data_IF_547693748858
#
_entry.id   IF_547693748858
#
_cell.length_a   1.000
_cell.length_b   1.000
_cell.length_c   1.000
_cell.angle_alpha   90.00
_cell.angle_beta   90.00
_cell.angle_gamma   90.00
#
_symmetry.space_group_name_H-M   'P 1'
#
loop_
_entity.id
_entity.type
_entity.pdbx_description
1 polymer ?
#
# COMPACT_ATOMS: atom_id res chain seq x y z
N UNK A 1 13.85 -18.87 23.84
CA UNK A 1 14.74 -18.18 23.17
C UNK A 1 14.13 -18.13 21.37
N UNK A 2 13.84 -19.18 20.75
CA UNK A 2 13.81 -18.89 19.49
C UNK A 2 12.53 -18.69 19.03
N UNK A 3 11.46 -18.93 20.00
CA UNK A 3 10.14 -18.88 19.69
C UNK A 3 9.86 -17.30 19.95
N UNK A 4 10.51 -16.59 21.49
CA UNK A 4 10.00 -15.37 21.47
C UNK A 4 10.62 -14.54 20.06
N UNK A 5 11.83 -14.58 19.95
CA UNK A 5 12.74 -13.62 19.14
C UNK A 5 12.15 -13.84 17.36
N UNK A 6 11.96 -14.82 17.16
CA UNK A 6 12.07 -14.89 15.79
C UNK A 6 10.22 -15.20 15.91
N UNK A 7 9.17 -14.93 16.37
CA UNK A 7 7.85 -15.02 16.51
C UNK A 7 7.59 -16.57 15.65
N UNK A 8 8.01 -17.30 15.68
CA UNK A 8 7.82 -18.57 15.41
C UNK A 8 7.86 -20.22 16.56
N UNK A 9 6.39 -19.58 17.32
CA UNK A 9 6.75 -20.75 18.20
C UNK A 9 6.71 -22.57 17.62
N UNK A 10 5.65 -22.70 16.41
CA UNK A 10 5.57 -24.12 15.96
C UNK A 10 6.79 -24.55 15.33
N UNK A 11 7.74 -23.38 15.12
CA UNK A 11 8.89 -23.79 14.10
C UNK A 11 10.11 -24.32 15.59
N UNK A 12 9.68 -23.72 16.55
CA UNK A 12 10.72 -24.24 17.80
C UNK A 12 10.78 -25.16 18.25
N UNK A 13 9.58 -25.57 18.32
CA UNK A 13 9.14 -26.98 18.92
C UNK A 13 9.32 -27.79 18.55
N UNK A 14 9.24 -27.71 16.89
CA UNK A 14 9.51 -28.69 15.60
C UNK A 14 10.79 -28.91 15.47
N UNK A 15 11.88 -28.09 15.68
CA UNK A 15 13.04 -28.11 15.71
C UNK A 15 13.52 -28.61 16.85
N UNK A 16 13.36 -28.34 18.03
CA UNK A 16 13.62 -29.14 19.35
C UNK A 16 13.09 -30.66 19.23
N UNK A 17 12.26 -31.02 18.34
CA UNK A 17 11.90 -32.45 19.05
C UNK A 17 12.76 -33.17 18.01
N UNK A 18 12.53 -32.65 16.53
CA UNK A 18 13.86 -32.76 15.44
C UNK A 18 15.46 -33.39 16.10
N UNK A 19 15.65 -32.72 16.90
CA UNK A 19 17.09 -32.67 17.41
C UNK A 19 17.08 -33.49 18.97
N UNK A 20 15.99 -33.78 19.57
CA UNK A 20 15.67 -34.90 20.74
C UNK A 20 15.41 -36.04 20.63
N UNK A 21 14.43 -36.24 19.33
CA UNK A 21 13.88 -37.71 18.98
C UNK A 21 13.68 -38.36 19.89
N UNK A 22 12.36 -37.30 20.80
CA UNK A 22 11.87 -37.72 22.22
C UNK A 22 10.75 -36.98 22.00
N UNK A 23 9.70 -38.12 22.02
CA UNK A 23 8.43 -37.74 22.13
C UNK A 23 7.82 -37.05 23.44
N UNK A 24 8.37 -37.74 24.41
CA UNK A 24 7.99 -37.11 26.32
C UNK A 24 8.13 -36.08 26.64
N UNK A 25 9.03 -35.03 25.87
CA UNK A 25 9.12 -33.37 26.14
C UNK A 25 8.66 -32.67 25.16
N UNK A 26 7.81 -33.23 24.17
CA UNK A 26 6.88 -32.34 23.35
C UNK A 26 6.07 -31.48 24.24
N UNK A 27 5.21 -31.93 25.03
CA UNK A 27 4.00 -30.78 26.39
C UNK A 27 4.65 -29.75 26.84
N UNK A 28 5.85 -30.04 27.24
CA UNK A 28 6.42 -29.20 28.01
C UNK A 28 7.17 -28.35 27.15
N UNK A 29 7.93 -28.48 25.84
CA UNK A 29 8.45 -27.55 25.26
C UNK A 29 7.33 -26.80 24.36
N UNK A 30 5.93 -26.86 24.13
CA UNK A 30 5.11 -26.65 23.41
C UNK A 30 4.32 -25.06 24.56
N UNK A 31 4.39 -25.89 25.87
CA UNK A 31 3.48 -25.24 26.89
C UNK A 31 5.01 -23.88 26.91
N UNK A 32 6.34 -24.08 27.09
CA UNK A 32 7.16 -23.45 27.22
C UNK A 32 7.23 -22.03 26.12
N UNK A 33 7.48 -22.58 24.41
CA UNK A 33 7.68 -21.85 23.49
C UNK A 33 6.03 -21.30 23.25
N UNK A 34 4.72 -21.12 24.06
CA UNK A 34 3.36 -20.92 24.03
C UNK A 34 3.61 -19.23 24.87
N UNK A 35 4.12 -19.72 26.32
CA UNK A 35 4.37 -19.12 27.46
C UNK A 35 5.61 -17.81 26.82
N UNK A 36 6.21 -18.16 26.69
CA UNK A 36 7.84 -17.32 25.71
C UNK A 36 7.36 -16.40 25.03
N UNK A 37 6.33 -16.85 24.21
CA UNK A 37 5.32 -15.89 22.79
C UNK A 37 4.78 -14.96 23.25
N UNK A 38 4.00 -14.99 24.05
CA UNK A 38 2.82 -14.63 24.72
C UNK A 38 3.59 -13.53 25.93
N UNK A 39 4.37 -13.74 26.31
CA UNK A 39 5.40 -12.64 27.21
C UNK A 39 6.47 -11.93 26.00
N UNK A 40 6.53 -12.14 24.84
CA UNK A 40 7.60 -11.58 24.11
C UNK A 40 6.39 -10.37 23.76
N UNK A 41 5.07 -10.67 23.48
CA UNK A 41 4.14 -9.92 22.23
C UNK A 41 3.95 -8.79 23.83
N UNK A 42 3.78 -8.91 24.96
CA UNK A 42 3.63 -7.63 25.78
C UNK A 42 4.57 -6.83 25.77
N UNK A 43 6.07 -7.81 25.91
CA UNK A 43 7.38 -6.38 26.00
C UNK A 43 7.09 -5.85 24.82
N UNK A 44 7.36 -6.70 23.75
CA UNK A 44 7.85 -5.99 22.11
C UNK A 44 7.06 -6.12 21.62
N UNK A 45 6.46 -5.91 20.85
CA UNK A 45 5.04 -5.95 19.09
C UNK A 45 5.84 -6.37 18.20
N UNK A 46 7.46 -6.27 18.27
CA UNK A 46 8.04 -5.85 16.50
C UNK A 46 9.34 -7.31 16.85
N UNK A 47 9.02 -8.36 16.04
CA UNK A 47 9.58 -9.68 15.65
C UNK A 47 11.25 -8.84 15.36
N UNK A 48 12.69 -9.79 15.59
CA UNK A 48 13.75 -9.21 15.49
C UNK A 48 14.04 -8.91 13.76
N UNK A 49 13.52 -9.79 12.69
CA UNK A 49 13.29 -9.56 11.47
C UNK A 49 12.66 -8.09 10.82
N UNK A 50 11.47 -8.13 11.78
CA UNK A 50 10.81 -6.61 11.57
C UNK A 50 11.97 -5.70 11.51
N UNK A 51 13.17 -5.65 12.89
CA UNK A 51 13.77 -4.51 12.82
C UNK A 51 15.40 -4.50 12.01
N UNK A 52 15.02 -5.49 11.06
CA UNK A 52 16.38 -5.36 10.41
C UNK A 52 15.96 -5.23 9.41
N UNK A 53 14.50 -5.18 8.61
CA UNK A 53 13.71 -4.26 7.35
C UNK A 53 13.59 -3.03 8.24
N UNK A 54 13.68 -2.47 9.08
CA UNK A 54 13.23 -0.99 9.36
C UNK A 54 14.70 -0.63 9.84
N UNK A 55 15.92 -0.95 9.81
CA UNK A 55 17.46 -0.73 9.89
C UNK A 55 18.06 -1.28 7.95
N UNK A 56 16.80 -1.28 7.23
CA UNK A 56 17.91 -1.00 5.59
C UNK A 56 17.46 0.63 5.63
N UNK A 57 17.10 1.33 6.45
CA UNK A 57 16.36 2.37 6.22
C UNK A 57 17.42 3.09 7.01
N UNK A 58 18.63 3.03 7.15
CA UNK A 58 19.70 3.22 7.36
C UNK A 58 20.35 4.41 6.04
N UNK A 59 20.23 3.98 4.91
CA UNK A 59 20.32 4.52 3.19
C UNK A 59 20.50 6.09 4.04
N UNK A 60 21.19 7.15 3.53
CA UNK A 60 20.96 8.67 3.49
C UNK A 60 19.62 9.19 2.75
N UNK A 61 19.60 8.37 1.91
CA UNK A 61 17.87 8.18 0.84
C UNK A 61 16.60 8.07 1.77
N UNK A 62 16.60 7.06 2.43
CA UNK A 62 15.87 6.76 3.37
C UNK A 62 15.81 7.72 4.61
N UNK A 63 16.83 8.19 4.83
CA UNK A 63 16.65 9.15 6.16
C UNK A 63 16.21 10.90 5.19
N UNK A 64 16.20 10.69 4.53
CA UNK A 64 16.15 12.03 3.36
C UNK A 64 14.80 11.65 3.38
N UNK A 65 13.97 11.06 2.48
CA UNK A 65 12.50 10.74 2.28
C UNK A 65 11.71 10.68 3.51
N UNK A 66 12.58 10.52 4.67
CA UNK A 66 11.29 9.87 5.95
C UNK A 66 11.59 11.65 6.53
N UNK A 67 12.02 12.81 6.59
CA UNK A 67 12.19 14.10 6.61
C UNK A 67 11.12 15.13 5.97
N UNK A 68 11.01 14.33 4.68
CA UNK A 68 10.00 15.09 3.78
C UNK A 68 8.69 14.83 3.61
N UNK A 69 7.47 15.70 3.80
CA UNK A 69 6.01 15.18 3.51
C UNK A 69 5.67 15.53 2.28
N UNK A 70 4.65 14.33 1.62
CA UNK A 70 3.75 14.11 1.20
C UNK A 70 3.22 15.37 0.48
N UNK A 71 2.75 16.21 1.30
CA UNK A 71 2.03 17.33 0.19
C UNK A 71 2.73 18.35 -0.22
N UNK A 72 4.37 18.46 0.01
CA UNK A 72 5.44 19.41 -0.85
C UNK A 72 5.74 18.56 -2.16
N UNK A 73 5.30 17.38 -2.32
CA UNK A 73 5.75 16.84 -3.54
C UNK A 73 4.52 16.08 -4.27
N UNK A 74 3.46 16.30 -3.82
CA UNK A 74 2.05 15.78 -4.41
C UNK A 74 1.81 16.60 -5.25
N UNK A 75 1.69 16.25 -6.83
CA UNK A 75 0.47 17.16 -7.93
C UNK A 75 -1.04 17.61 -7.45
N UNK A 76 -0.76 18.45 -7.58
CA UNK A 76 -2.43 18.99 -7.13
C UNK A 76 -3.46 19.30 -8.28
N UNK A 77 -2.85 19.44 -9.13
CA UNK A 77 -3.32 19.61 -11.11
C UNK A 77 -3.95 18.35 -10.71
N UNK A 78 -5.35 18.03 -10.76
CA UNK A 78 -5.73 17.06 -11.30
C UNK A 78 -6.71 17.16 -11.68
N UNK A 79 -6.58 16.08 -12.84
CA UNK A 79 -7.58 15.71 -13.29
C UNK A 79 -8.68 14.83 -12.96
N UNK A 80 -9.97 14.71 -12.45
CA UNK A 80 -10.63 14.40 -11.88
C UNK A 80 -12.23 13.53 -12.70
N UNK A 81 -12.50 12.39 -12.57
CA UNK A 81 -13.73 12.01 -13.28
C UNK A 81 -14.72 11.82 -12.34
N UNK A 82 -15.93 12.15 -12.74
CA UNK A 82 -17.37 11.67 -11.84
C UNK A 82 -17.79 10.26 -11.86
N UNK A 83 -18.16 9.78 -10.95
CA UNK A 83 -18.24 8.12 -11.09
C UNK A 83 -19.50 7.77 -12.11
N UNK A 84 -20.44 8.66 -12.25
CA UNK A 84 -21.44 8.85 -13.13
C UNK A 84 -21.10 9.10 -14.99
N UNK A 85 -19.86 8.90 -15.20
CA UNK A 85 -19.58 9.36 -16.59
C UNK A 85 -19.56 8.44 -17.21
N UNK A 86 -19.49 8.26 -18.48
CA UNK A 86 -19.56 7.07 -18.97
C UNK A 86 -18.53 6.64 -19.71
N UNK A 87 -18.11 5.68 -20.64
CA UNK A 87 -16.29 5.48 -21.37
C UNK A 87 -16.22 6.46 -22.37
N UNK A 88 -17.48 7.18 -23.12
CA UNK A 88 -17.31 7.66 -24.24
C UNK A 88 -17.11 8.51 -23.76
N UNK A 89 -17.59 9.68 -22.76
CA UNK A 89 -17.18 10.96 -22.11
C UNK A 89 -15.89 10.85 -21.28
N UNK A 90 -15.25 9.93 -21.13
CA UNK A 90 -13.87 9.90 -20.45
C UNK A 90 -13.00 9.08 -21.28
N UNK A 91 -13.34 8.78 -22.40
CA UNK A 91 -12.23 8.77 -23.71
C UNK A 91 -12.31 9.78 -24.33
N UNK A 92 -13.19 10.99 -24.58
CA UNK A 92 -12.75 12.36 -25.23
C UNK A 92 -11.95 13.26 -24.35
N UNK A 93 -12.36 13.39 -23.06
CA UNK A 93 -11.47 13.78 -22.30
C UNK A 93 -10.22 13.77 -21.84
N UNK A 94 -10.11 12.34 -21.88
CA UNK A 94 -8.16 11.74 -21.76
C UNK A 94 -6.89 11.86 -23.31
N UNK A 95 -7.69 12.46 -24.25
CA UNK A 95 -7.34 12.87 -25.55
C UNK A 95 -6.46 13.83 -24.88
N UNK A 96 -6.86 15.09 -24.57
CA UNK A 96 -6.68 16.13 -24.02
C UNK A 96 -5.60 16.33 -23.07
N UNK A 97 -5.21 14.97 -22.06
CA UNK A 97 -4.62 15.09 -21.03
C UNK A 97 -3.69 14.00 -21.05
N UNK A 98 -2.09 14.02 -20.59
CA UNK A 98 -1.20 13.01 -20.51
C UNK A 98 -1.16 12.17 -20.04
N UNK A 99 -2.23 12.77 -18.61
CA UNK A 99 -2.17 11.38 -17.33
C UNK A 99 -2.32 10.09 -18.15
N UNK A 100 -1.78 9.47 -17.02
CA UNK A 100 -2.37 7.90 -16.96
C UNK A 100 -3.26 7.47 -16.28
N UNK A 101 -3.23 8.13 -15.34
CA UNK A 101 -4.56 7.84 -13.90
C UNK A 101 -5.33 8.55 -13.70
N UNK A 102 -6.40 8.53 -13.02
CA UNK A 102 -7.69 9.20 -13.22
C UNK A 102 -8.33 9.22 -12.08
N UNK A 103 -8.32 9.57 -11.04
CA UNK A 103 -8.74 9.58 -9.41
C UNK A 103 -10.57 9.55 -9.92
N UNK A 104 -11.21 9.30 -9.73
CA UNK A 104 -12.66 9.20 -9.89
C UNK A 104 -13.73 9.06 -8.18
N UNK A 105 -14.04 10.69 -8.20
CA UNK A 105 -14.51 11.25 -7.34
C UNK A 105 -16.41 11.02 -7.33
N UNK A 106 -16.87 11.29 -6.48
CA UNK A 106 -18.79 11.55 -5.90
C UNK A 106 -18.81 13.05 -6.02
N UNK A 107 -20.11 13.65 -5.90
CA UNK A 107 -20.36 15.05 -6.13
C UNK A 107 -19.83 15.74 -4.60
N UNK A 108 -19.59 15.03 -3.41
CA UNK A 108 -19.09 15.76 -2.39
C UNK A 108 -17.07 15.50 -2.22
N UNK A 109 -16.70 15.24 -3.38
CA UNK A 109 -15.21 15.49 -4.01
C UNK A 109 -14.81 14.21 -3.38
N UNK A 110 -15.14 13.55 -2.51
CA UNK A 110 -14.61 11.97 -1.78
C UNK A 110 -14.22 11.03 -3.06
N UNK A 111 -13.09 10.39 -2.56
CA UNK A 111 -12.75 9.54 -3.77
C UNK A 111 -13.35 8.18 -3.67
N UNK A 112 -13.56 7.46 -4.74
CA UNK A 112 -14.82 6.58 -5.00
C UNK A 112 -13.77 5.54 -5.38
N UNK A 113 -12.68 5.58 -6.09
CA UNK A 113 -11.77 4.51 -7.43
C UNK A 113 -10.79 5.13 -7.79
N UNK A 114 -10.17 4.83 -8.56
CA UNK A 114 -8.84 5.33 -9.42
C UNK A 114 -9.30 4.08 -10.98
N UNK A 115 -9.15 5.32 -11.87
CA UNK A 115 -9.16 4.14 -13.46
C UNK A 115 -8.23 4.89 -13.93
N UNK A 116 -7.60 3.54 -14.95
CA UNK A 116 -5.85 4.35 -15.80
C UNK A 116 -6.64 4.59 -17.34
N UNK A 117 -6.09 4.93 -18.11
CA UNK A 117 -5.89 5.15 -19.30
C UNK A 117 -6.19 3.67 -20.26
N UNK A 118 -5.05 2.74 -19.45
CA UNK A 118 -5.20 1.04 -20.28
C UNK A 118 -6.66 0.67 -19.70
N UNK A 119 -6.94 0.80 -18.20
CA UNK A 119 -8.65 0.09 -18.43
C UNK A 119 -9.74 0.82 -19.45
N UNK A 120 -9.78 1.94 -19.94
CA UNK A 120 -10.70 2.50 -20.96
C UNK A 120 -10.60 1.64 -22.26
N UNK A 121 -8.81 1.82 -22.40
CA UNK A 121 -8.61 1.36 -24.03
C UNK A 121 -8.68 -0.40 -23.64
N UNK A 122 -8.82 -0.94 -22.65
CA UNK A 122 -9.07 -2.29 -22.77
C UNK A 122 -10.20 -2.36 -22.50
N UNK A 123 -11.10 -2.05 -22.20
CA UNK A 123 -12.45 -2.32 -21.93
C UNK A 123 -13.50 -2.03 -23.75
N UNK A 124 -13.10 -1.23 -24.24
CA UNK A 124 -13.75 -0.40 -25.57
C UNK A 124 -12.96 -1.63 -26.42
N UNK A 125 -11.59 -2.32 -26.06
CA UNK A 125 -10.79 -3.44 -26.77
C UNK A 125 -11.81 -5.07 -26.82
N UNK A 126 -12.15 -4.72 -25.40
CA UNK A 126 -13.28 -6.06 -25.11
C UNK A 126 -14.74 -6.05 -25.70
N UNK A 127 -14.90 -4.59 -26.37
CA UNK A 127 -16.71 -4.46 -26.74
C UNK A 127 -17.29 -4.26 -25.90
N UNK A 128 -17.27 -3.39 -24.78
CA UNK A 128 -17.82 -3.12 -23.22
C UNK A 128 -18.10 -1.87 -24.10
N UNK A 129 -19.85 -1.79 -24.16
CA UNK A 129 -20.84 -0.81 -24.44
C UNK A 129 -20.20 0.74 -23.65
N UNK A 130 -19.97 1.63 -24.68
CA UNK A 130 -19.10 2.75 -24.33
C UNK A 130 -20.14 3.66 -23.57
N UNK A 131 -21.48 3.36 -23.44
CA UNK A 131 -22.17 3.76 -22.93
C UNK A 131 -22.07 3.58 -20.95
N UNK A 132 -21.76 2.52 -21.13
CA UNK A 132 -21.14 1.96 -19.69
C UNK A 132 -20.47 2.98 -18.77
N UNK A 133 -20.74 2.97 -17.33
CA UNK A 133 -20.62 3.78 -16.40
C UNK A 133 -19.01 3.88 -15.62
N UNK A 134 -18.22 4.19 -15.66
CA UNK A 134 -16.69 4.37 -15.24
C UNK A 134 -16.97 4.02 -13.52
N UNK A 135 -17.71 3.61 -13.13
CA UNK A 135 -17.59 2.85 -11.87
C UNK A 135 -17.66 1.65 -12.22
N UNK A 136 -18.13 1.20 -12.79
CA UNK A 136 -18.40 -0.42 -13.19
C UNK A 136 -16.59 -1.25 -13.50
N UNK A 137 -15.72 0.05 -14.06
CA UNK A 137 -14.67 -0.70 -14.86
C UNK A 137 -13.22 0.31 -13.48
N UNK A 138 -13.29 1.11 -12.59
CA UNK A 138 -12.87 1.93 -11.95
C UNK A 138 -12.09 0.50 -10.66
N UNK A 139 -11.05 0.66 -10.38
CA UNK A 139 -10.59 -0.03 -9.23
C UNK A 139 -10.97 0.65 -7.88
N UNK A 140 -11.88 -0.03 -6.66
CA UNK A 140 -12.61 0.75 -6.22
C UNK A 140 -11.92 1.14 -4.86
N UNK A 141 -10.45 0.14 -4.96
CA UNK A 141 -9.11 0.08 -3.47
C UNK A 141 -8.33 0.66 -3.95
N UNK A 142 -7.90 1.87 -4.25
CA UNK A 142 -6.51 2.62 -4.56
C UNK A 142 -6.38 2.83 -3.45
N UNK A 143 -4.47 2.48 -3.84
CA UNK A 143 -3.49 2.77 -2.87
C UNK A 143 -3.91 4.51 -2.02
N UNK A 144 -4.16 4.68 -0.98
CA UNK A 144 -3.84 5.93 -0.29
C UNK A 144 -3.15 6.61 0.70
N UNK A 145 -2.80 7.50 0.33
CA UNK A 145 -2.10 8.52 1.73
C UNK A 145 -2.49 9.63 1.66
N UNK A 146 -1.91 10.02 3.25
CA UNK A 146 -2.13 11.27 3.61
C UNK A 146 -1.44 12.37 3.42
N UNK A 147 -1.55 13.72 3.29
CA UNK A 147 -0.70 14.72 3.09
C UNK A 147 0.56 15.09 4.30
N UNK A 148 0.35 14.69 5.00
CA UNK A 148 1.24 14.37 6.45
C UNK A 148 2.20 13.58 6.82
N UNK A 149 1.80 12.75 5.88
CA UNK A 149 2.79 11.59 6.29
C UNK A 149 4.20 11.68 5.22
N UNK A 150 4.98 10.86 5.25
CA UNK A 150 6.22 11.08 4.77
C UNK A 150 6.72 10.51 3.61
N UNK A 151 7.86 10.96 2.51
CA UNK A 151 7.82 10.02 1.43
C UNK A 151 8.67 9.02 1.22
N UNK A 152 8.98 8.55 2.04
CA UNK A 152 9.51 6.89 2.26
C UNK A 152 8.02 6.24 2.86
N UNK A 153 6.91 6.32 3.98
CA UNK A 153 5.77 5.61 3.65
C UNK A 153 5.10 5.64 2.39
N UNK A 154 5.55 6.79 1.85
CA UNK A 154 4.98 6.89 0.65
C UNK A 154 5.66 5.18 -0.83
N UNK A 155 6.62 6.07 -0.41
CA UNK A 155 7.60 4.93 -1.42
C UNK A 155 7.37 3.41 -1.13
N UNK A 156 7.53 2.95 0.29
CA UNK A 156 7.07 1.79 0.27
C UNK A 156 5.67 1.42 0.38
N UNK A 157 4.88 2.01 0.19
CA UNK A 157 3.43 1.43 -0.42
C UNK A 157 3.19 1.59 -1.63
N UNK A 158 3.91 2.32 -1.98
CA UNK A 158 4.13 2.16 -4.09
C UNK A 158 4.92 0.85 -4.55
N UNK A 159 5.84 0.27 -3.64
CA UNK A 159 6.60 -0.93 -4.14
C UNK A 159 6.01 -2.18 -2.76
N UNK A 160 5.64 -1.97 -1.88
CA UNK A 160 4.39 -2.87 -1.44
C UNK A 160 3.22 -3.59 -2.23
N UNK A 161 2.40 -2.55 -2.45
CA UNK A 161 1.36 -2.53 -3.41
C UNK A 161 1.78 -2.62 -4.50
N UNK A 162 2.71 -2.59 -5.51
CA UNK A 162 3.26 -2.65 -7.07
C UNK A 162 2.46 -1.25 -7.39
N UNK A 163 1.55 -0.33 -7.13
CA UNK A 163 0.94 0.54 -7.52
C UNK A 163 1.89 1.87 -8.54
N UNK A 164 1.06 2.20 -9.28
CA UNK A 164 1.56 3.46 -9.82
C UNK A 164 1.54 4.77 -9.26
N UNK A 165 0.55 4.92 -8.65
CA UNK A 165 0.54 6.07 -8.15
C UNK A 165 -0.35 5.94 -6.66
N UNK A 166 0.15 6.96 -5.88
CA UNK A 166 -1.17 7.23 -4.25
C UNK A 166 -1.63 7.93 -4.98
N UNK A 167 -3.33 8.04 -4.33
CA UNK A 167 -4.25 8.78 -3.99
C UNK A 167 -3.90 9.87 -2.80
N UNK A 168 -3.46 11.18 -2.73
CA UNK A 168 -3.77 11.71 -1.35
C UNK A 168 -5.18 12.44 -1.04
N UNK A 169 -5.30 11.82 0.41
CA UNK A 169 -6.66 11.72 0.43
C UNK A 169 -6.31 13.02 1.68
N UNK A 170 -7.19 13.27 2.65
CA UNK A 170 -7.47 13.91 3.91
C UNK A 170 -8.91 13.07 5.20
N UNK A 171 -8.83 13.55 6.27
CA UNK A 171 -9.20 12.00 7.20
C UNK A 171 -10.70 12.13 6.44
N UNK A 172 -11.11 13.03 5.88
CA UNK A 172 -12.46 13.07 5.26
C UNK A 172 -12.68 12.29 3.61
N UNK A 173 -11.61 11.54 3.21
CA UNK A 173 -11.70 10.91 2.06
C UNK A 173 -11.98 11.81 1.03
N UNK A 174 -11.32 12.95 0.94
CA UNK A 174 -11.54 14.06 0.15
C UNK A 174 -10.23 13.95 -0.62
N UNK A 175 -10.41 14.57 -2.64
CA UNK A 175 -9.05 13.99 -2.93
C UNK A 175 -8.12 15.35 -2.84
N UNK A 176 -6.70 15.11 -2.64
CA UNK A 176 -6.20 16.41 -2.35
C UNK A 176 -4.77 16.57 -3.43
N UNK A 177 -4.47 15.12 -4.18
CA UNK A 177 -3.51 15.35 -4.61
C UNK A 177 -3.00 13.73 -5.18
N UNK A 178 -2.34 13.69 -6.39
CA UNK A 178 -1.37 12.02 -6.59
C UNK A 178 -0.08 12.63 -6.30
N UNK A 179 0.40 11.16 -5.90
CA UNK A 179 2.03 11.19 -5.87
C UNK A 179 2.19 9.69 -7.08
N UNK A 180 3.68 9.88 -7.02
CA UNK A 180 3.62 8.79 -8.21
C UNK A 180 5.47 8.53 -7.64
N UNK A 181 5.82 7.42 -8.56
CA UNK A 181 7.45 6.93 -8.27
C UNK A 181 8.12 8.07 -8.77
N UNK A 182 7.88 8.95 -9.88
CA UNK A 182 8.81 10.25 -10.76
C UNK A 182 8.39 11.29 -9.41
N UNK A 183 7.50 11.31 -8.82
CA UNK A 183 7.44 12.74 -8.10
C UNK A 183 8.54 12.39 -6.78
N UNK A 184 8.52 10.92 -6.41
CA UNK A 184 9.45 10.82 -5.36
C UNK A 184 11.22 10.80 -5.68
N UNK A 185 10.94 10.08 -6.87
CA UNK A 185 12.67 9.76 -7.61
C UNK A 185 13.02 11.27 -7.80
N UNK A 186 12.53 12.67 -7.49
CA UNK A 186 12.89 13.79 -7.89
C UNK A 186 12.69 14.82 -6.59
N UNK A 187 12.70 13.89 -5.28
CA UNK A 187 13.09 14.29 -4.04
C UNK A 187 14.29 13.85 -4.03
N UNK A 188 15.08 12.90 -4.41
CA UNK A 188 16.13 12.59 -3.90
C UNK A 188 17.48 13.03 -5.11
#
# INVERSE_FOLDING_TARGET
>A
FLASVARTPITAVVMVFEMTAGYTHILPIMLSAAIADLIAEKLNHRPIYASLIVNQVKSPEAKLLSSLLVKNYMKTDLVCFSSNMTISMVQEKIKNYSFKTYPVKNDKNKLLGLITKSDIEDAIFQGVDTNTEINKLMNPSPVTIEPSENLYIAYFRLHSNNAQCLVVVDKNNKIKGLITRQDINKAI
#
